data_IF_916304973774
#
_entry.id   IF_916304973774
#
_cell.length_a   1.000
_cell.length_b   1.000
_cell.length_c   1.000
_cell.angle_alpha   90.00
_cell.angle_beta   90.00
_cell.angle_gamma   90.00
#
_symmetry.space_group_name_H-M   'P 1'
#
loop_
_entity.id
_entity.type
_entity.pdbx_description
1 polymer ?
#
# COMPACT_ATOMS: atom_id res chain seq x y z
N UNK A 1 -0.45 -15.35 -22.94
CA UNK A 1 0.34 -16.55 -21.99
C UNK A 1 1.16 -17.13 -21.84
N UNK A 2 2.62 -16.79 -22.13
CA UNK A 2 3.84 -17.48 -22.19
C UNK A 2 4.52 -16.41 -21.19
N UNK A 3 4.01 -15.15 -20.78
CA UNK A 3 4.84 -14.72 -19.32
C UNK A 3 4.47 -14.91 -18.37
N UNK A 4 3.31 -15.17 -18.11
CA UNK A 4 2.79 -15.72 -16.89
C UNK A 4 3.32 -17.25 -16.13
N UNK A 5 3.23 -17.98 -17.07
CA UNK A 5 3.66 -19.63 -16.73
C UNK A 5 5.13 -19.20 -16.33
N UNK A 6 6.19 -18.24 -16.89
CA UNK A 6 7.33 -18.28 -16.76
C UNK A 6 7.94 -17.63 -15.42
N UNK A 7 7.23 -16.96 -15.40
CA UNK A 7 7.09 -16.31 -13.39
C UNK A 7 6.57 -16.93 -12.70
N UNK A 8 5.80 -18.20 -12.33
CA UNK A 8 5.46 -18.86 -12.06
C UNK A 8 6.33 -19.54 -11.38
N UNK A 9 6.99 -20.33 -12.69
CA UNK A 9 8.19 -21.16 -12.42
C UNK A 9 9.64 -20.36 -11.86
N UNK A 10 9.98 -19.52 -11.70
CA UNK A 10 10.88 -18.46 -11.36
C UNK A 10 10.65 -18.21 -9.94
N UNK A 11 9.45 -18.32 -8.78
CA UNK A 11 9.22 -18.08 -7.82
C UNK A 11 10.27 -18.37 -7.02
N UNK A 12 10.88 -19.82 -7.12
CA UNK A 12 11.91 -20.00 -6.20
C UNK A 12 13.63 -19.16 -6.20
N UNK A 13 13.28 -18.55 -7.18
CA UNK A 13 15.03 -17.83 -7.45
C UNK A 13 14.37 -16.11 -7.47
N UNK A 14 14.62 -15.98 -5.82
CA UNK A 14 15.00 -14.60 -5.44
C UNK A 14 15.25 -12.94 -6.17
N UNK A 15 16.57 -13.57 -6.98
CA UNK A 15 17.12 -12.55 -8.51
C UNK A 15 16.18 -12.21 -9.12
N UNK A 16 15.09 -13.13 -9.47
CA UNK A 16 14.20 -12.38 -11.13
C UNK A 16 12.89 -12.28 -10.01
N UNK A 17 12.50 -12.50 -8.72
CA UNK A 17 11.41 -12.08 -8.74
C UNK A 17 11.59 -11.04 -7.75
N UNK A 18 12.24 -10.60 -7.36
CA UNK A 18 12.53 -9.16 -6.09
C UNK A 18 12.34 -8.09 -6.40
N UNK A 19 11.94 -8.05 -7.83
CA UNK A 19 11.16 -6.24 -7.98
C UNK A 19 10.03 -6.52 -8.50
N UNK A 20 9.26 -7.83 -8.46
CA UNK A 20 7.95 -8.03 -8.44
C UNK A 20 7.47 -8.27 -6.84
N UNK A 21 8.07 -8.26 -6.11
CA UNK A 21 7.53 -8.76 -4.31
C UNK A 21 6.67 -6.68 -4.46
N UNK A 22 5.46 -7.17 -3.82
CA UNK A 22 4.92 -5.82 -3.06
C UNK A 22 4.11 -6.36 -2.08
N UNK A 23 3.12 -5.58 -1.40
CA UNK A 23 2.54 -5.60 -0.32
C UNK A 23 0.77 -5.10 -0.32
N UNK A 24 -0.13 -6.00 -0.18
CA UNK A 24 -1.26 -6.54 -0.04
C UNK A 24 -2.24 -6.11 1.24
N UNK A 25 -3.06 -5.22 1.59
CA UNK A 25 -3.90 -5.39 3.10
C UNK A 25 -4.97 -6.55 2.94
N UNK A 26 -4.85 -7.04 3.92
CA UNK A 26 -6.02 -8.36 4.20
C UNK A 26 -6.85 -7.79 5.56
N UNK A 27 -8.01 -8.07 5.95
CA UNK A 27 -8.29 -8.00 7.45
C UNK A 27 -8.51 -9.76 7.69
N UNK A 28 -7.61 -9.70 8.63
CA UNK A 28 -7.06 -11.12 9.23
C UNK A 28 -8.10 -11.79 9.99
N UNK A 29 -9.34 -10.97 10.83
CA UNK A 29 -10.15 -12.27 10.95
C UNK A 29 -10.97 -12.21 9.71
N UNK A 30 -10.85 -11.68 9.15
CA UNK A 30 -11.85 -12.37 7.61
C UNK A 30 -11.30 -13.12 6.54
N UNK A 31 -9.80 -13.41 6.91
CA UNK A 31 -9.32 -14.04 5.66
C UNK A 31 -8.25 -14.95 6.40
N UNK A 32 -8.57 -15.75 7.58
CA UNK A 32 -7.64 -16.39 8.23
C UNK A 32 -7.07 -17.49 7.54
N UNK A 33 -8.19 -17.96 6.99
CA UNK A 33 -7.69 -19.46 6.28
C UNK A 33 -6.86 -19.12 4.96
N UNK A 34 -6.94 -17.94 4.50
CA UNK A 34 -5.82 -16.98 3.15
C UNK A 34 -4.36 -16.78 4.01
N UNK A 35 -4.12 -16.62 5.55
CA UNK A 35 -3.05 -16.03 5.81
C UNK A 35 -2.26 -17.55 5.87
N UNK A 36 -2.89 -18.88 6.09
CA UNK A 36 -2.43 -19.97 6.34
C UNK A 36 -1.11 -20.03 5.77
N UNK A 37 0.25 -19.83 6.15
CA UNK A 37 1.80 -20.26 5.64
C UNK A 37 1.73 -18.82 5.00
N UNK A 38 1.38 -17.77 4.66
CA UNK A 38 1.80 -16.84 4.05
C UNK A 38 2.34 -16.10 4.67
N UNK A 39 3.67 -15.12 4.14
CA UNK A 39 4.33 -14.14 4.72
C UNK A 39 3.86 -13.03 5.31
N UNK A 40 3.28 -12.30 5.93
CA UNK A 40 2.82 -11.07 7.04
C UNK A 40 2.82 -10.00 7.95
N UNK A 41 2.62 -9.01 8.14
CA UNK A 41 3.18 -8.75 9.24
C UNK A 41 1.69 -7.90 9.55
N UNK A 42 1.11 -8.00 10.79
CA UNK A 42 0.16 -7.82 11.76
C UNK A 42 0.30 -6.34 12.30
N UNK A 43 -0.60 -5.53 11.67
CA UNK A 43 -1.47 -3.88 12.66
C UNK A 43 -2.53 -4.08 13.09
N UNK A 44 -3.38 -4.26 14.21
CA UNK A 44 -4.19 -3.58 14.71
C UNK A 44 -5.22 -4.55 13.72
N UNK A 45 -5.00 -5.65 13.73
CA UNK A 45 -5.86 -6.65 12.55
C UNK A 45 -6.15 -6.67 11.23
N UNK A 46 -4.94 -5.82 10.83
CA UNK A 46 -5.12 -5.69 8.99
C UNK A 46 -3.26 -6.65 9.33
N UNK A 47 -3.46 -7.32 8.12
CA UNK A 47 -2.83 -8.22 7.63
C UNK A 47 -1.60 -7.53 6.72
N UNK A 48 -0.89 -7.14 6.58
CA UNK A 48 0.47 -6.52 5.40
C UNK A 48 0.42 -7.76 4.48
N UNK A 49 0.34 -8.33 3.56
CA UNK A 49 0.53 -9.56 3.12
C UNK A 49 1.82 -9.47 2.24
N UNK A 50 2.63 -10.13 2.07
CA UNK A 50 3.70 -10.26 0.73
C UNK A 50 3.41 -10.70 -0.08
N UNK A 51 2.82 -10.18 -1.44
CA UNK A 51 2.64 -10.76 -2.52
C UNK A 51 3.74 -10.61 -3.78
N UNK A 52 3.33 -11.59 -5.37
CA UNK A 52 4.56 -11.36 -6.07
C UNK A 52 3.28 -11.22 -7.38
N UNK A 53 4.10 -10.00 -8.08
CA UNK A 53 3.26 -9.71 -9.14
C UNK A 53 3.06 -10.47 -10.49
N UNK A 54 2.59 -11.63 -11.30
CA UNK A 54 2.42 -12.48 -11.98
C UNK A 54 2.67 -11.87 -13.48
N UNK A 55 2.18 -10.90 -13.71
CA UNK A 55 1.42 -10.24 -14.41
C UNK A 55 0.47 -9.42 -14.32
N UNK A 56 0.26 -8.51 -15.91
CA UNK A 56 -0.66 -7.60 -15.85
C UNK A 56 -1.38 -7.71 -17.39
N UNK A 57 -2.66 -6.74 -17.22
CA UNK A 57 -3.30 -6.70 -18.30
C UNK A 57 -4.79 -5.39 -18.31
N UNK A 58 -4.70 -4.62 -19.23
CA UNK A 58 -5.77 -3.75 -18.94
C UNK A 58 -5.45 -2.92 -17.71
N UNK A 59 -4.60 -2.73 -16.90
CA UNK A 59 -4.08 -2.17 -15.87
C UNK A 59 -4.90 -3.26 -14.50
N UNK A 60 -5.58 -4.48 -14.90
CA UNK A 60 -5.20 -5.33 -13.23
C UNK A 60 -4.17 -5.58 -13.18
N UNK A 61 -3.43 -6.08 -11.94
CA UNK A 61 -2.20 -7.24 -11.63
C UNK A 61 -2.55 -8.21 -11.51
N UNK A 62 -2.30 -9.45 -11.74
CA UNK A 62 -2.28 -10.91 -11.05
C UNK A 62 -1.51 -10.74 -10.49
N UNK A 63 -1.41 -11.38 -9.00
CA UNK A 63 -0.21 -11.58 -8.46
C UNK A 63 -1.31 -12.89 -7.26
N UNK A 64 0.06 -13.88 -7.06
CA UNK A 64 0.31 -14.54 -6.00
C UNK A 64 0.89 -14.04 -4.48
N UNK A 65 0.00 -14.98 -3.61
CA UNK A 65 0.49 -14.57 -2.22
C UNK A 65 2.49 -15.44 -2.44
N UNK A 66 3.20 -14.73 -1.55
CA UNK A 66 3.94 -15.35 -0.95
C UNK A 66 3.88 -16.62 0.07
N UNK A 67 4.13 -17.73 0.14
CA UNK A 67 4.35 -18.71 1.31
C UNK A 67 5.80 -18.50 2.27
N UNK A 68 5.97 -18.85 3.01
CA UNK A 68 6.93 -19.18 4.27
C UNK A 68 7.90 -20.48 3.81
N UNK A 69 7.78 -21.22 3.02
CA UNK A 69 8.40 -21.64 1.83
C UNK A 69 9.23 -21.53 1.51
N UNK A 70 8.43 -20.29 0.18
CA UNK A 70 9.34 -19.73 -0.34
C UNK A 70 10.59 -18.89 -0.34
N UNK A 71 10.47 -18.43 1.30
CA UNK A 71 11.05 -17.62 1.55
C UNK A 71 12.62 -18.34 2.37
N UNK A 72 12.56 -19.60 3.09
CA UNK A 72 13.15 -20.93 2.91
C UNK A 72 14.07 -21.07 1.60
N UNK A 73 13.46 -21.37 0.51
CA UNK A 73 14.12 -21.51 -0.77
C UNK A 73 15.44 -20.22 -1.21
N UNK A 74 14.43 -18.80 -0.72
CA UNK A 74 15.16 -17.92 -1.21
C UNK A 74 16.69 -17.74 -0.36
N UNK A 75 16.43 -18.21 0.76
CA UNK A 75 17.73 -18.27 2.18
C UNK A 75 17.11 -16.78 2.48
N UNK A 76 16.58 -16.00 3.11
CA UNK A 76 15.71 -14.81 3.01
C UNK A 76 14.97 -14.91 4.40
N UNK A 77 15.24 -13.92 5.35
CA UNK A 77 14.20 -13.80 6.73
C UNK A 77 13.17 -13.08 5.95
N UNK A 78 12.33 -12.85 6.81
CA UNK A 78 10.91 -12.34 6.81
C UNK A 78 11.05 -10.68 6.55
N UNK A 79 11.61 -10.42 7.73
CA UNK A 79 12.01 -8.56 7.22
C UNK A 79 13.24 -7.96 6.39
N UNK A 80 13.98 -8.56 6.07
CA UNK A 80 14.40 -8.41 4.74
C UNK A 80 13.41 -8.44 3.76
N UNK A 81 12.48 -9.50 3.38
CA UNK A 81 11.51 -9.38 2.09
C UNK A 81 10.66 -8.87 2.13
N UNK A 82 10.33 -8.01 3.66
CA UNK A 82 8.68 -7.50 3.58
C UNK A 82 9.82 -5.83 3.65
N UNK A 83 10.80 -5.67 4.07
CA UNK A 83 11.18 -4.07 3.72
C UNK A 83 11.20 -4.32 2.13
N UNK A 84 11.91 -5.02 1.23
CA UNK A 84 12.09 -4.60 -0.39
C UNK A 84 10.70 -4.63 -0.74
N UNK A 85 9.84 -5.08 -0.12
CA UNK A 85 8.01 -5.42 -1.20
C UNK A 85 7.88 -4.10 -0.29
N UNK A 86 8.21 -3.48 0.90
CA UNK A 86 7.63 -1.90 0.76
C UNK A 86 7.99 -0.90 0.13
N UNK A 87 9.33 -1.03 -0.20
CA UNK A 87 10.37 -0.36 -1.19
C UNK A 87 9.29 -0.28 -2.47
N UNK A 88 9.44 -1.75 -2.95
CA UNK A 88 9.04 -1.62 -4.24
C UNK A 88 7.60 -1.48 -4.58
N UNK A 89 6.60 -1.18 -3.52
CA UNK A 89 5.39 -1.01 -3.22
C UNK A 89 5.25 0.56 -3.25
N UNK A 90 6.19 1.40 -3.13
CA UNK A 90 6.30 2.58 -2.53
C UNK A 90 6.86 3.04 -4.57
N UNK A 91 7.29 2.75 -5.10
CA UNK A 91 8.19 3.13 -6.36
C UNK A 91 7.25 2.35 -7.18
N UNK A 92 6.42 1.51 -7.14
CA UNK A 92 5.79 0.91 -8.14
C UNK A 92 4.18 2.00 -8.02
N UNK A 93 3.83 1.90 -6.73
CA UNK A 93 2.49 2.89 -6.42
C UNK A 93 2.62 3.93 -5.63
N UNK A 94 3.25 5.21 -6.01
CA UNK A 94 3.92 5.95 -4.73
C UNK A 94 2.34 6.58 -4.23
N UNK A 95 2.68 7.41 -2.67
CA UNK A 95 1.73 7.71 -2.29
C UNK A 95 1.12 8.73 -2.86
N UNK A 96 -0.63 9.20 -2.43
CA UNK A 96 -1.24 10.22 -3.14
C UNK A 96 -2.46 10.84 -1.95
N UNK A 97 -2.41 12.24 -1.85
CA UNK A 97 -3.52 12.67 -1.25
C UNK A 97 -4.08 12.83 -2.51
N UNK A 98 -5.58 12.45 -2.00
CA UNK A 98 -7.11 12.48 -2.90
C UNK A 98 -7.70 14.14 -2.30
N UNK A 99 -8.17 14.91 -3.13
CA UNK A 99 -9.02 15.73 -2.52
C UNK A 99 -10.83 15.02 -2.81
N UNK A 100 -11.82 14.97 -2.34
CA UNK A 100 -13.11 14.77 -2.77
C UNK A 100 -13.39 15.73 -3.93
N UNK A 101 -13.62 16.97 -3.59
CA UNK A 101 -13.75 17.66 -4.73
C UNK A 101 -13.40 17.76 -6.07
N UNK A 102 -12.10 17.63 -5.85
CA UNK A 102 -11.59 17.12 -7.28
C UNK A 102 -11.60 15.92 -7.82
N UNK A 103 -12.16 14.80 -7.28
CA UNK A 103 -12.21 13.29 -7.50
C UNK A 103 -13.69 13.70 -8.30
N UNK A 104 -14.72 14.39 -8.06
CA UNK A 104 -15.95 14.65 -8.21
C UNK A 104 -15.65 15.56 -9.49
N UNK A 105 -14.99 16.57 -9.88
CA UNK A 105 -14.88 17.35 -11.19
C UNK A 105 -14.09 17.07 -12.20
N UNK A 106 -13.03 16.55 -11.40
CA UNK A 106 -12.07 15.98 -12.66
C UNK A 106 -11.69 14.64 -12.26
N UNK A 107 -12.02 13.47 -13.18
CA UNK A 107 -11.59 12.25 -14.23
C UNK A 107 -10.32 11.84 -13.71
N UNK A 108 -9.69 13.13 -14.67
CA UNK A 108 -8.03 12.77 -14.73
C UNK A 108 -7.31 13.26 -12.96
N UNK A 109 -7.75 13.32 -11.83
CA UNK A 109 -7.57 14.27 -11.09
C UNK A 109 -5.99 12.56 -10.55
N UNK A 110 -4.77 12.36 -10.88
CA UNK A 110 -4.30 12.05 -10.05
C UNK A 110 -3.77 11.89 -8.72
N UNK A 111 -4.52 12.87 -7.88
CA UNK A 111 -4.04 13.02 -6.82
C UNK A 111 -2.71 13.97 -6.45
N UNK A 112 -2.96 14.20 -5.26
CA UNK A 112 -1.41 15.23 -4.70
C UNK A 112 -0.27 14.55 -4.13
N UNK A 113 0.66 14.71 -4.62
CA UNK A 113 2.27 14.50 -4.22
C UNK A 113 2.92 14.75 -3.21
N UNK A 114 1.99 14.78 -2.08
CA UNK A 114 2.44 15.50 -0.90
C UNK A 114 3.54 14.59 -0.30
N UNK A 115 4.33 13.70 -0.88
CA UNK A 115 5.91 12.92 -0.52
C UNK A 115 6.93 14.48 -1.27
N UNK A 116 6.20 15.19 -2.12
CA UNK A 116 7.86 16.15 -2.66
C UNK A 116 7.58 16.73 -1.33
N UNK A 117 9.01 17.82 -1.71
CA UNK A 117 9.66 18.55 -0.24
C UNK A 117 9.02 19.98 -0.82
N UNK A 118 8.61 19.92 -1.80
CA UNK A 118 7.92 21.30 -1.95
C UNK A 118 6.15 21.24 -1.82
N UNK A 119 6.03 20.36 -1.18
CA UNK A 119 4.64 20.44 -0.97
C UNK A 119 4.12 21.04 0.31
N UNK A 120 3.33 21.86 0.15
CA UNK A 120 3.28 22.83 1.63
C UNK A 120 1.23 22.91 1.38
N UNK A 121 0.83 22.33 1.07
CA UNK A 121 -0.72 22.57 1.11
C UNK A 121 -1.02 22.34 2.81
N UNK A 122 -1.73 22.90 3.09
CA UNK A 122 -2.31 22.24 4.91
C UNK A 122 -3.44 21.24 4.47
N UNK A 123 -3.22 20.31 5.43
CA UNK A 123 -3.96 18.81 5.15
C UNK A 123 -5.24 18.87 6.28
N UNK A 124 -5.40 19.96 6.95
CA UNK A 124 -5.97 20.32 8.14
C UNK A 124 -7.07 20.65 8.26
N UNK A 125 -7.14 21.74 6.84
CA UNK A 125 -8.52 22.82 6.37
C UNK A 125 -9.66 22.02 5.58
N UNK A 126 -9.45 21.22 5.59
CA UNK A 126 -10.41 20.33 4.57
C UNK A 126 -11.47 19.83 5.94
N UNK A 127 -12.97 20.26 5.37
CA UNK A 127 -13.98 19.79 6.71
C UNK A 127 -14.69 18.50 5.83
N UNK A 128 -13.98 17.96 4.77
CA UNK A 128 -14.46 16.01 4.78
C UNK A 128 -13.06 15.15 4.79
N UNK A 129 -12.00 15.78 5.53
CA UNK A 129 -11.24 15.20 5.49
C UNK A 129 -10.33 14.51 4.19
N UNK A 130 -9.23 14.28 4.05
CA UNK A 130 -8.18 13.82 3.58
C UNK A 130 -8.39 12.23 3.13
N UNK A 131 -8.72 11.62 1.64
CA UNK A 131 -8.44 10.00 1.51
C UNK A 131 -7.16 9.88 1.27
N UNK A 132 -6.46 9.35 1.71
CA UNK A 132 -5.10 8.67 1.22
C UNK A 132 -4.95 6.97 0.30
N UNK A 133 -4.45 7.17 -0.54
CA UNK A 133 -4.18 6.53 -1.69
C UNK A 133 -3.01 6.37 -2.16
N UNK A 134 -3.30 5.57 -3.55
CA UNK A 134 -2.10 5.09 -4.05
C UNK A 134 -2.04 5.85 -5.54
N UNK A 135 -0.90 5.59 -6.58
CA UNK A 135 -1.42 6.49 -7.83
C UNK A 135 -2.42 5.77 -8.75
N UNK A 136 -2.39 4.81 -8.41
CA UNK A 136 -3.15 3.24 -9.36
C UNK A 136 -4.45 3.71 -8.74
N UNK A 137 -4.86 3.38 -7.42
CA UNK A 137 -6.11 3.83 -6.19
C UNK A 137 -6.64 2.36 -6.30
N UNK A 138 -5.64 1.37 -6.45
CA UNK A 138 -6.26 0.28 -6.68
C UNK A 138 -5.38 -0.44 -5.44
N UNK A 139 -5.55 -1.28 -4.37
CA UNK A 139 -5.03 -1.55 -2.66
C UNK A 139 -4.12 -0.40 -2.42
N UNK A 140 -4.55 0.84 -3.01
CA UNK A 140 -3.78 2.03 -1.99
C UNK A 140 -3.92 2.29 -0.69
N UNK A 141 -4.86 2.03 -0.04
CA UNK A 141 -4.56 1.81 2.11
C UNK A 141 -3.56 1.03 2.20
N UNK A 142 -2.65 0.60 1.57
CA UNK A 142 -0.97 0.19 1.90
C UNK A 142 -0.63 1.14 2.05
N UNK A 143 -1.17 2.58 1.52
CA UNK A 143 0.09 3.89 1.34
C UNK A 143 0.21 4.48 2.96
N UNK A 144 -0.11 4.17 4.02
CA UNK A 144 -0.20 4.57 5.64
C UNK A 144 1.36 3.56 5.55
N UNK A 145 1.44 2.39 5.57
CA UNK A 145 2.24 1.36 6.05
C UNK A 145 3.73 1.61 5.22
N UNK A 146 3.67 2.79 4.05
CA UNK A 146 5.06 3.28 3.10
C UNK A 146 6.04 3.88 3.88
N UNK A 147 6.88 3.82 3.72
CA UNK A 147 8.37 4.60 4.47
C UNK A 147 8.33 5.76 4.50
N UNK A 148 8.13 6.65 5.68
CA UNK A 148 8.14 7.78 6.07
C UNK A 148 6.64 8.49 5.51
N UNK A 149 5.67 7.56 5.07
CA UNK A 149 4.39 8.42 4.83
C UNK A 149 3.37 8.90 5.96
N UNK A 150 3.09 8.28 6.90
CA UNK A 150 2.78 8.39 8.52
C UNK A 150 3.26 9.64 9.02
N UNK A 151 4.76 9.69 8.67
CA UNK A 151 5.63 10.92 9.82
C UNK A 151 4.75 11.83 8.52
N UNK A 152 5.26 12.09 7.48
CA UNK A 152 5.09 12.95 6.64
C UNK A 152 3.86 13.75 6.57
N UNK A 153 2.94 12.67 6.77
CA UNK A 153 1.02 13.64 7.24
C UNK A 153 1.60 13.98 8.40
N UNK A 154 2.25 13.28 9.13
CA UNK A 154 1.84 14.09 10.97
C UNK A 154 2.70 15.59 10.42
N UNK A 155 3.48 15.27 9.88
CA UNK A 155 4.23 16.78 9.83
C UNK A 155 3.62 17.81 9.04
N UNK A 156 2.98 17.60 7.97
CA UNK A 156 1.81 18.37 7.36
C UNK A 156 0.52 18.90 8.10
N UNK A 157 0.23 18.25 9.08
CA UNK A 157 -0.97 18.38 9.60
C UNK A 157 -0.52 19.10 11.13
N UNK A 158 0.80 19.01 11.18
CA UNK A 158 1.06 20.00 12.91
C UNK A 158 0.73 19.24 14.10
N UNK A 159 0.13 17.83 13.40
CA UNK A 159 -0.80 17.01 14.97
C UNK A 159 -0.46 15.68 14.48
N UNK A 160 -0.80 14.76 15.71
CA UNK A 160 -1.08 12.86 15.53
C UNK A 160 -2.43 12.79 14.25
N UNK A 161 -2.83 12.25 13.90
CA UNK A 161 -4.06 12.02 12.72
C UNK A 161 -4.78 10.68 13.45
N UNK A 162 -6.07 10.32 13.33
CA UNK A 162 -6.38 8.90 12.93
C UNK A 162 -7.10 8.68 11.79
N UNK A 163 -6.56 7.39 11.41
CA UNK A 163 -6.66 6.50 10.25
C UNK A 163 -8.13 5.96 10.28
N UNK A 164 -9.09 5.60 8.90
CA UNK A 164 -10.36 4.86 8.70
C UNK A 164 -9.89 4.44 7.84
N UNK A 165 -9.87 3.12 7.53
CA UNK A 165 -9.87 1.92 6.37
C UNK A 165 -11.48 2.18 5.99
N UNK A 166 -11.59 2.87 5.13
CA UNK A 166 -13.02 2.16 4.92
C UNK A 166 -13.26 1.67 3.18
N UNK A 167 -11.94 1.53 2.63
CA UNK A 167 -11.62 -0.26 1.84
C UNK A 167 -9.99 -0.43 2.31
N UNK A 168 -9.43 -1.69 1.07
CA UNK A 168 -8.56 -2.00 0.61
C UNK A 168 -7.63 -1.07 -0.29
N UNK A 169 -8.55 -0.07 -0.87
CA UNK A 169 -8.30 1.17 -1.77
C UNK A 169 -7.87 2.36 -1.38
N UNK A 170 -8.04 2.39 -0.33
CA UNK A 170 -7.87 3.61 0.51
C UNK A 170 -7.99 3.72 1.83
N UNK A 171 -7.87 4.86 2.60
CA UNK A 171 -7.80 5.29 3.99
C UNK A 171 -8.58 6.85 3.78
N UNK A 172 -9.25 6.93 5.14
CA UNK A 172 -9.58 8.49 5.42
C UNK A 172 -8.54 8.67 6.39
N UNK A 173 -7.81 9.80 6.71
CA UNK A 173 -6.96 10.57 7.39
C UNK A 173 -7.78 11.64 7.71
N UNK A 174 -7.72 11.89 9.53
CA UNK A 174 -8.26 13.21 10.14
C UNK A 174 -7.23 13.67 10.91
N UNK A 175 -7.01 14.88 11.29
CA UNK A 175 -6.53 15.41 12.75
C UNK A 175 -6.92 14.94 14.17
N UNK A 176 -6.05 15.14 14.51
CA UNK A 176 -6.65 14.20 16.07
C UNK A 176 -7.20 15.59 16.82
N UNK A 177 -6.33 16.39 16.35
CA UNK A 177 -7.38 18.03 17.19
C UNK A 177 -8.60 18.45 15.77
N UNK A 178 -9.58 17.42 16.48
CA UNK A 178 -10.93 18.10 15.91
C UNK A 178 -11.28 19.54 16.77
N UNK A 179 -11.40 20.56 16.27
CA UNK A 179 -12.31 21.87 16.65
C UNK A 179 -13.52 21.91 16.29
N UNK A 180 -14.46 21.37 17.68
CA UNK A 180 -16.01 21.70 16.99
C UNK A 180 -16.06 22.76 17.12
N UNK A 181 -16.59 23.83 16.28
CA UNK A 181 -16.92 24.75 16.37
C UNK A 181 -18.23 24.93 16.49
#
# INVERSE_FOLDING_TARGET
MQGFSKKVQDVNNYSKVKGDLFIRLLNKKKHEKALENAVYKEVDGIACVLYMKVGQRDGCISSMKIHKASLADWGMDEDEAYENALANTYFLTPPRIYKWECLLFNPNYEGDDFMDMNYEENIVERNAGSCLSTSIRTNGAVAVFLPNVAQRIADLMDDDFYIVFTSVHEAMIHPKRIHWL
#
